data_IF_197461871483
#
_entry.id   IF_197461871483
#
_cell.length_a   1.000
_cell.length_b   1.000
_cell.length_c   1.000
_cell.angle_alpha   90.00
_cell.angle_beta   90.00
_cell.angle_gamma   90.00
#
_symmetry.space_group_name_H-M   'P 1'
#
loop_
_entity.id
_entity.type
_entity.pdbx_description
1 polymer ?
#
# COMPACT_ATOMS: atom_id res chain seq x y z
N UNK A 1 -0.19 -5.54 -2.00
CA UNK A 1 0.25 -3.73 -1.84
C UNK A 1 -0.43 -3.70 -0.29
N UNK A 2 0.53 -3.38 0.65
CA UNK A 2 0.83 -3.23 1.92
C UNK A 2 -0.26 -2.07 2.84
N UNK A 3 -0.57 -2.33 3.87
CA UNK A 3 -0.24 -1.22 5.04
C UNK A 3 0.92 -1.29 5.60
N UNK A 4 1.52 0.19 5.46
CA UNK A 4 2.73 0.34 5.77
C UNK A 4 3.43 0.74 7.76
N UNK A 5 1.93 1.09 7.98
CA UNK A 5 1.92 1.26 9.53
C UNK A 5 2.40 -0.57 10.03
N UNK A 6 1.55 -1.41 9.96
CA UNK A 6 1.77 -2.38 10.58
C UNK A 6 2.98 -3.42 10.06
N UNK A 7 3.80 -3.08 8.27
CA UNK A 7 5.00 -3.47 7.48
C UNK A 7 6.25 -3.00 8.61
N UNK A 8 5.92 -1.85 9.31
CA UNK A 8 6.97 -1.25 9.33
C UNK A 8 7.49 -1.61 11.58
N UNK A 9 5.87 -2.22 11.94
CA UNK A 9 6.54 -2.65 13.24
C UNK A 9 6.87 -4.36 12.83
N UNK A 10 6.11 -5.26 12.02
CA UNK A 10 6.27 -6.40 11.68
C UNK A 10 6.62 -6.61 9.78
N UNK A 11 8.02 -6.81 9.76
CA UNK A 11 7.78 -6.91 7.95
C UNK A 11 6.98 -8.39 7.57
N UNK A 12 7.28 -9.34 8.30
CA UNK A 12 5.77 -10.16 7.70
C UNK A 12 4.84 -9.81 7.69
N UNK A 13 4.18 -8.68 7.59
CA UNK A 13 2.84 -8.37 7.70
C UNK A 13 2.42 -7.43 6.55
N UNK A 14 2.52 -8.19 5.61
CA UNK A 14 2.88 -8.30 3.97
C UNK A 14 0.90 -8.50 3.03
N UNK A 15 0.24 -8.58 4.14
CA UNK A 15 -0.86 -9.39 3.27
C UNK A 15 -1.94 -9.82 4.63
N UNK A 16 -2.71 -10.58 3.92
CA UNK A 16 -3.87 -11.13 4.27
C UNK A 16 -4.19 -12.04 5.73
N UNK A 17 -2.41 -12.13 6.41
CA UNK A 17 -2.00 -12.91 7.62
C UNK A 17 -2.37 -11.98 8.42
N UNK A 18 -2.06 -10.84 8.24
CA UNK A 18 -1.70 -10.03 9.21
C UNK A 18 -2.79 -9.67 10.39
N UNK A 19 -1.95 -9.91 12.13
CA UNK A 19 -3.42 -10.46 12.66
C UNK A 19 -4.63 -11.02 12.82
N UNK A 20 -5.23 -9.80 12.00
CA UNK A 20 -6.45 -10.06 12.64
C UNK A 20 -7.08 -10.70 10.99
N UNK A 21 -6.46 -10.29 9.75
CA UNK A 21 -6.48 -10.89 9.08
C UNK A 21 -6.91 -9.76 7.75
N UNK A 22 -6.72 -9.95 6.43
CA UNK A 22 -7.09 -8.92 5.35
C UNK A 22 -8.39 -7.31 5.75
N UNK A 23 -9.56 -7.90 6.56
CA UNK A 23 -10.40 -7.01 7.05
C UNK A 23 -9.67 -5.83 7.83
N UNK A 24 -8.24 -6.02 8.77
CA UNK A 24 -7.94 -5.45 9.52
C UNK A 24 -6.73 -3.88 9.13
N UNK A 25 -5.88 -4.62 7.73
CA UNK A 25 -5.30 -3.57 6.94
C UNK A 25 -6.11 -2.92 5.88
N UNK A 26 -7.66 -3.31 5.63
CA UNK A 26 -8.72 -2.53 4.58
C UNK A 26 -9.08 -1.37 5.47
N UNK A 27 -9.25 -1.63 6.56
CA UNK A 27 -10.09 -1.04 7.64
C UNK A 27 -9.32 -0.08 7.87
N UNK A 28 -7.62 0.01 8.36
CA UNK A 28 -7.01 1.16 8.69
C UNK A 28 -6.62 1.63 7.35
N UNK A 29 -6.28 1.67 5.84
CA UNK A 29 -6.53 2.14 4.99
C UNK A 29 -7.54 3.14 4.66
N UNK A 30 -8.66 3.19 5.03
CA UNK A 30 -10.12 2.88 4.49
C UNK A 30 -10.43 4.02 5.73
N UNK A 31 -10.63 4.02 6.99
CA UNK A 31 -11.25 4.89 7.99
C UNK A 31 -10.26 5.25 8.60
N UNK A 32 -9.12 4.78 8.87
CA UNK A 32 -7.89 6.33 9.63
C UNK A 32 -6.86 6.76 8.73
N UNK A 33 -6.87 6.57 7.39
CA UNK A 33 -6.42 6.86 6.54
C UNK A 33 -4.49 6.70 6.33
N UNK A 34 -4.31 5.35 7.15
CA UNK A 34 -3.07 5.11 6.71
C UNK A 34 -2.22 4.71 6.08
N UNK A 35 -0.57 5.07 5.44
CA UNK A 35 -0.40 5.43 4.76
C UNK A 35 0.19 3.85 3.58
N UNK A 36 -0.51 3.24 2.77
CA UNK A 36 -0.20 2.49 1.86
C UNK A 36 0.81 2.47 0.96
N UNK A 37 1.35 1.01 1.08
CA UNK A 37 2.22 0.87 -0.13
C UNK A 37 2.63 -0.21 -1.16
N UNK A 38 3.60 -0.44 -1.55
CA UNK A 38 4.23 -1.64 -2.49
C UNK A 38 5.21 -2.52 -1.49
N UNK A 39 5.25 -3.45 -1.46
CA UNK A 39 5.74 -3.90 -1.33
C UNK A 39 6.20 -5.24 -2.72
N UNK A 40 7.71 -4.93 -3.56
CA UNK A 40 7.71 -5.83 -4.25
C UNK A 40 8.69 -6.74 -4.08
N UNK A 41 8.84 -7.78 -5.22
CA UNK A 41 9.24 -8.97 -4.82
C UNK A 41 10.83 -9.37 -4.54
N UNK A 42 11.58 -8.43 -4.86
CA UNK A 42 12.87 -8.03 -4.45
C UNK A 42 12.87 -7.24 -3.21
N UNK A 43 11.70 -6.74 -2.66
CA UNK A 43 12.07 -6.57 -1.21
C UNK A 43 12.28 -4.94 -1.03
N UNK A 44 12.13 -4.27 -2.17
CA UNK A 44 11.60 -2.75 -1.94
C UNK A 44 10.23 -1.95 -1.84
N UNK A 45 10.11 -1.36 -0.66
CA UNK A 45 9.08 -0.28 -0.53
C UNK A 45 8.39 0.67 -0.98
N UNK A 46 7.34 0.78 -1.80
CA UNK A 46 7.15 2.14 -2.55
C UNK A 46 6.39 2.93 -1.47
N UNK A 47 5.83 3.92 -1.12
CA UNK A 47 5.20 4.35 -0.25
C UNK A 47 3.98 4.88 -1.64
N UNK A 48 2.78 5.08 -1.46
CA UNK A 48 1.65 5.58 -2.47
C UNK A 48 1.62 6.84 -2.45
N UNK A 49 1.90 7.95 -3.05
CA UNK A 49 1.75 9.36 -3.19
C UNK A 49 0.48 9.71 -4.59
N UNK A 50 0.01 10.82 -4.39
CA UNK A 50 -0.94 11.46 -5.54
C UNK A 50 -2.18 11.28 -5.55
N UNK A 51 -2.89 11.20 -6.38
CA UNK A 51 -4.48 11.73 -6.81
C UNK A 51 -4.69 10.24 -6.41
N UNK A 52 -4.64 8.98 -6.41
CA UNK A 52 -5.35 7.87 -6.23
C UNK A 52 -5.22 7.33 -4.78
N UNK A 53 -4.25 8.09 -3.89
CA UNK A 53 -4.64 8.14 -2.21
C UNK A 53 -5.04 8.94 -1.70
N UNK A 54 -5.61 9.84 -2.74
CA UNK A 54 -6.50 10.95 -2.12
C UNK A 54 -8.12 10.75 -1.66
N UNK A 55 -8.10 11.24 -0.57
CA UNK A 55 -9.67 11.13 -0.02
C UNK A 55 -9.34 8.89 0.73
N UNK A 56 -8.43 10.00 1.56
CA UNK A 56 -8.15 8.38 2.38
C UNK A 56 -8.31 7.58 2.13
N UNK A 57 -7.42 6.96 0.84
CA UNK A 57 -7.21 6.05 0.01
C UNK A 57 -8.59 5.53 -0.93
N UNK A 58 -9.58 6.05 -0.73
CA UNK A 58 -10.89 5.65 -0.73
C UNK A 58 -10.69 4.75 -2.79
N UNK A 59 -10.10 5.24 -3.18
CA UNK A 59 -9.62 4.38 -4.63
C UNK A 59 -8.97 3.21 -4.58
N UNK A 60 -8.02 2.98 -3.49
CA UNK A 60 -7.04 2.60 -3.50
C UNK A 60 -6.74 1.00 -2.40
N UNK A 61 -7.79 1.85 -1.08
CA UNK A 61 -8.35 0.91 0.12
C UNK A 61 -8.80 -0.79 -0.63
N UNK A 62 -9.66 -1.03 -1.51
CA UNK A 62 -9.85 -2.05 -2.07
C UNK A 62 -9.16 -2.86 -2.85
N UNK A 63 -7.88 -2.24 -3.22
CA UNK A 63 -6.51 -2.78 -3.23
C UNK A 63 -5.52 -3.69 -2.24
N UNK A 64 -5.85 -3.17 -1.46
CA UNK A 64 -5.15 -3.39 -0.13
C UNK A 64 -5.09 -4.93 -0.07
N UNK A 65 -3.98 -5.37 -0.09
CA UNK A 65 -3.66 -7.11 0.17
C UNK A 65 -4.20 -8.01 -0.98
N UNK A 66 -4.01 -7.47 -2.10
CA UNK A 66 -4.19 -7.74 -3.17
C UNK A 66 -2.69 -7.60 -3.82
N UNK A 67 -2.35 -8.24 -5.20
CA UNK A 67 -1.28 -7.66 -6.37
C UNK A 67 -1.68 -7.55 -7.14
N UNK A 68 -1.13 -6.09 -7.25
CA UNK A 68 -1.36 -4.83 -8.09
C UNK A 68 0.19 -4.64 -8.68
N UNK A 69 -0.12 -4.11 -10.26
CA UNK A 69 0.71 -3.05 -10.57
C UNK A 69 0.62 -2.02 -10.53
N UNK A 70 1.34 -1.31 -10.82
CA UNK A 70 1.37 0.37 -10.17
C UNK A 70 2.34 0.90 -10.97
N UNK A 71 2.01 2.04 -11.64
CA UNK A 71 2.70 3.20 -12.69
C UNK A 71 2.28 4.34 -11.73
N UNK A 72 3.73 5.23 -11.99
CA UNK A 72 3.86 6.14 -11.51
C UNK A 72 5.22 7.10 -11.59
N UNK A 73 5.22 8.29 -11.21
CA UNK A 73 6.82 8.48 -11.15
C UNK A 73 6.94 8.30 -9.32
N UNK A 74 8.61 8.01 -9.34
CA UNK A 74 9.45 7.35 -8.09
C UNK A 74 10.03 9.02 -7.70
N UNK A 75 10.03 8.94 -6.45
CA UNK A 75 10.33 9.93 -5.84
C UNK A 75 11.16 9.35 -4.57
N UNK A 76 12.33 9.98 -4.02
CA UNK A 76 13.18 9.43 -3.02
C UNK A 76 13.05 10.73 -1.98
N UNK A 77 12.21 10.55 -0.69
CA UNK A 77 12.55 11.57 0.14
C UNK A 77 12.60 10.71 1.20
N UNK A 78 13.29 11.39 2.07
CA UNK A 78 14.19 11.00 3.27
C UNK A 78 14.55 9.87 3.27
N UNK A 79 15.33 9.18 2.61
CA UNK A 79 15.42 8.08 2.26
C UNK A 79 14.35 6.37 2.34
N UNK A 80 13.29 7.24 2.15
CA UNK A 80 11.84 6.82 1.18
C UNK A 80 11.55 6.67 0.22
N UNK A 81 11.29 5.59 -0.66
CA UNK A 81 10.89 5.64 -2.30
C UNK A 81 9.61 6.05 -2.29
N UNK A 82 9.02 6.77 -2.61
CA UNK A 82 7.37 7.67 -2.97
C UNK A 82 7.08 7.24 -4.40
N UNK A 83 6.04 6.39 -4.52
CA UNK A 83 5.49 6.67 -5.84
C UNK A 83 4.22 7.42 -5.99
N UNK A 84 4.49 8.70 -7.11
CA UNK A 84 2.91 9.13 -7.15
C UNK A 84 1.85 8.32 -8.39
N UNK A 85 1.13 7.69 -7.37
CA UNK A 85 0.59 6.67 -8.68
C UNK A 85 -0.58 7.53 -9.60
N UNK A 86 -0.34 7.14 -11.18
CA UNK A 86 -1.21 7.13 -12.03
C UNK A 86 -1.95 6.23 -12.24
N UNK A 87 -1.79 4.96 -12.24
CA UNK A 87 -2.66 3.78 -13.03
C UNK A 87 -2.87 2.71 -11.43
N UNK A 88 -3.48 1.87 -11.23
CA UNK A 88 -3.08 0.71 -10.50
C UNK A 88 -3.97 -0.11 -11.32
N UNK A 89 -3.82 -1.25 -11.53
CA UNK A 89 -4.30 -2.64 -12.26
C UNK A 89 -4.14 -3.79 -11.03
N UNK A 90 -5.00 -4.56 -10.85
CA UNK A 90 -5.11 -6.17 -10.23
C UNK A 90 -4.74 -6.87 -10.53
N UNK A 91 -3.80 -7.77 -10.45
CA UNK A 91 -2.78 -8.58 -10.85
C UNK A 91 -3.63 -10.02 -10.45
N UNK A 92 -3.64 -10.04 -8.91
CA UNK A 92 -4.39 -11.39 -8.10
C UNK A 92 -4.89 -10.96 -6.81
N UNK A 93 -5.86 -11.93 -6.22
CA UNK A 93 -6.36 -11.27 -5.32
C UNK A 93 -5.83 -12.29 -3.91
#
# INVERSE_FOLDING_TARGET
>A
MIDLYCYSMNKADTGMDHRAGRECAWACAKYEGQPVGLLTTDGKVYQLAGGLVASNNTKIAPHVTHTVTVTGEVTEKDGMLMIAANDVTMVKK
#
